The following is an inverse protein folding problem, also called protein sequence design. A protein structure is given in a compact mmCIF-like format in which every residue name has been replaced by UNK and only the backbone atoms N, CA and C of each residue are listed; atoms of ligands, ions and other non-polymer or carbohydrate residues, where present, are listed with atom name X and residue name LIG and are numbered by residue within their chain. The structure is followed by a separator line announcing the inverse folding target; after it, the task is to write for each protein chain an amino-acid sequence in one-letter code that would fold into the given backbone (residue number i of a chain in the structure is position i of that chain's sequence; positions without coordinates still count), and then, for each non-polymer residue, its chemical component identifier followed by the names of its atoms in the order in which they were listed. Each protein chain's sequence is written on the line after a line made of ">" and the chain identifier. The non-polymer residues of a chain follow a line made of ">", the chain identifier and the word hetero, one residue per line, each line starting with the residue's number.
data_IF_037583118729
#
_entry.id   IF_037583118729
#
_cell.length_a   1.000
_cell.length_b   1.000
_cell.length_c   1.000
_cell.angle_alpha   90.00
_cell.angle_beta   90.00
_cell.angle_gamma   90.00
#
_symmetry.space_group_name_H-M   'P 1'
#
loop_
_entity.id
_entity.type
_entity.pdbx_description
1 polymer ?
#
# COMPACT_ATOMS: atom_id res chain seq x y z
N UNK A 1 4.34 -26.57 7.74
CA UNK A 1 3.50 -25.28 7.87
C UNK A 1 2.53 -24.51 7.17
N UNK A 2 1.76 -23.88 7.19
CA UNK A 2 0.77 -23.53 6.17
C UNK A 2 0.56 -21.62 6.77
N UNK A 3 0.53 -20.73 6.02
CA UNK A 3 0.25 -19.30 5.90
C UNK A 3 -1.70 -19.12 5.78
N UNK A 4 -1.76 -18.29 6.41
CA UNK A 4 -3.27 -17.88 6.06
C UNK A 4 -3.23 -16.01 6.75
N UNK A 5 -3.81 -15.01 5.87
CA UNK A 5 -3.85 -14.05 5.99
C UNK A 5 -5.21 -13.23 5.17
N UNK A 6 -6.11 -11.99 5.97
CA UNK A 6 -6.83 -11.70 5.84
C UNK A 6 -7.14 -10.35 5.07
N UNK A 7 -7.59 -10.05 4.16
CA UNK A 7 -7.55 -9.18 2.68
C UNK A 7 -8.44 -7.92 3.70
N UNK A 8 -7.96 -6.61 4.33
CA UNK A 8 -9.18 -5.84 4.20
C UNK A 8 -9.31 -4.91 3.31
N UNK A 9 -10.30 -4.29 3.22
CA UNK A 9 -11.12 -3.27 2.55
C UNK A 9 -11.06 -3.62 0.65
N UNK A 10 -11.27 -4.85 0.43
CA UNK A 10 -11.50 -5.15 -1.03
C UNK A 10 -12.88 -5.65 -1.26
N UNK A 11 -13.39 -6.16 -2.49
CA UNK A 11 -14.49 -6.72 -2.76
C UNK A 11 -13.93 -8.12 -3.79
N UNK A 12 -15.26 -8.92 -4.15
CA UNK A 12 -14.90 -10.12 -5.66
C UNK A 12 -13.81 -9.90 -6.58
N UNK A 13 -13.83 -8.73 -7.00
CA UNK A 13 -12.64 -8.26 -7.84
C UNK A 13 -11.02 -8.86 -7.59
N UNK A 14 -10.54 -9.30 -6.56
CA UNK A 14 -9.46 -9.64 -5.79
C UNK A 14 -9.40 -11.06 -5.91
N UNK A 15 -10.40 -11.63 -5.97
CA UNK A 15 -9.77 -13.20 -6.76
C UNK A 15 -9.20 -14.04 -7.67
N UNK A 16 -9.21 -12.42 -9.12
CA UNK A 16 -8.23 -13.05 -9.97
C UNK A 16 -6.94 -12.66 -9.88
N UNK A 17 -6.50 -12.14 -9.23
CA UNK A 17 -5.20 -11.58 -8.61
C UNK A 17 -4.54 -12.76 -8.78
N UNK A 18 -2.94 -12.47 -9.21
CA UNK A 18 -1.82 -13.44 -8.83
C UNK A 18 -0.87 -12.71 -8.35
N UNK A 19 -0.90 -13.36 -6.61
CA UNK A 19 0.25 -12.73 -6.04
C UNK A 19 2.09 -13.16 -6.39
N UNK A 20 1.39 -14.59 -6.75
CA UNK A 20 2.97 -14.80 -7.31
C UNK A 20 3.43 -15.39 -6.05
N UNK A 21 4.52 -16.26 -7.01
CA UNK A 21 5.04 -17.52 -5.45
C UNK A 21 3.99 -18.43 -4.60
N UNK A 22 3.25 -18.36 -5.19
CA UNK A 22 2.60 -19.87 -4.49
C UNK A 22 1.31 -19.33 -3.95
N UNK A 23 1.29 -17.87 -3.46
CA UNK A 23 0.04 -17.03 -2.60
C UNK A 23 -1.10 -17.16 -3.68
N UNK A 24 -2.04 -17.69 -3.02
CA UNK A 24 -3.65 -17.80 -3.78
C UNK A 24 -4.58 -17.05 -2.83
N UNK A 25 -5.65 -16.32 -3.51
CA UNK A 25 -6.60 -15.66 -2.85
C UNK A 25 -8.04 -16.26 -3.10
N UNK A 26 -8.55 -16.51 -2.09
CA UNK A 26 -9.75 -17.40 -1.70
C UNK A 26 -10.84 -16.77 -1.14
N UNK A 27 -12.13 -16.92 -1.36
CA UNK A 27 -13.40 -16.42 -0.35
C UNK A 27 -13.76 -17.66 0.35
N UNK A 28 -13.79 -16.85 1.66
CA UNK A 28 -14.27 -17.78 2.89
C UNK A 28 -15.70 -16.96 3.39
N UNK A 29 -16.82 -17.88 3.87
CA UNK A 29 -17.49 -16.92 4.40
C UNK A 29 -17.02 -16.77 5.47
N UNK A 30 -17.63 -15.49 6.16
CA UNK A 30 -17.77 -14.94 7.54
C UNK A 30 -17.68 -15.64 8.54
N UNK A 31 -18.62 -16.42 8.42
CA UNK A 31 -19.04 -17.07 9.89
C UNK A 31 -17.69 -18.53 9.65
N UNK A 32 -17.45 -18.96 8.63
CA UNK A 32 -16.02 -19.93 8.85
C UNK A 32 -14.93 -19.38 9.14
N UNK A 33 -14.83 -18.07 8.69
CA UNK A 33 -13.25 -17.02 9.04
C UNK A 33 -13.50 -17.17 10.83
N UNK A 34 -14.40 -16.81 11.12
CA UNK A 34 -14.82 -16.54 12.61
C UNK A 34 -15.25 -17.30 13.08
N UNK A 35 -15.73 -18.63 12.72
CA UNK A 35 -15.49 -19.84 13.83
C UNK A 35 -14.25 -20.54 13.91
N UNK A 36 -13.34 -20.57 12.75
CA UNK A 36 -11.72 -20.65 12.33
C UNK A 36 -10.95 -19.94 13.86
N UNK A 37 -11.09 -18.27 13.37
CA UNK A 37 -10.27 -17.81 14.43
C UNK A 37 -10.58 -17.75 15.94
N UNK A 38 -11.82 -17.64 16.72
CA UNK A 38 -12.35 -17.82 17.66
C UNK A 38 -12.31 -19.40 18.27
N UNK A 39 -12.11 -20.12 17.72
CA UNK A 39 -12.13 -22.04 17.78
C UNK A 39 -10.68 -22.43 18.04
N UNK A 40 -10.08 -22.05 16.78
CA UNK A 40 -8.64 -22.92 16.38
C UNK A 40 -7.71 -22.20 16.67
N UNK A 41 -7.96 -20.36 16.39
CA UNK A 41 -6.65 -19.13 16.45
C UNK A 41 -7.26 -18.93 18.09
N UNK A 42 -7.89 -19.08 18.66
CA UNK A 42 -8.16 -18.52 20.12
C UNK A 42 -8.23 -17.22 19.71
N UNK A 43 -8.69 -16.21 18.88
CA UNK A 43 -8.78 -14.99 18.80
C UNK A 43 -10.18 -14.04 19.09
N UNK A 44 -9.65 -13.06 20.16
CA UNK A 44 -11.07 -12.46 20.35
C UNK A 44 -11.70 -11.49 19.76
N UNK A 45 -12.67 -11.37 20.53
CA UNK A 45 -13.28 -10.33 19.44
C UNK A 45 -13.87 -9.88 18.10
N UNK A 46 -13.63 -11.63 17.54
CA UNK A 46 -13.06 -11.59 16.04
C UNK A 46 -14.48 -10.81 15.07
N UNK A 47 -15.53 -10.75 15.82
CA UNK A 47 -16.93 -10.24 15.40
C UNK A 47 -16.80 -8.46 15.23
N UNK A 48 -16.35 -8.21 16.09
CA UNK A 48 -15.94 -6.73 16.21
C UNK A 48 -15.05 -6.38 15.58
N UNK A 49 -13.75 -6.65 15.44
CA UNK A 49 -12.77 -6.92 14.47
C UNK A 49 -13.43 -6.83 12.93
N UNK A 50 -14.25 -7.57 12.77
CA UNK A 50 -14.65 -7.77 11.14
C UNK A 50 -15.28 -7.05 11.00
N UNK A 51 -16.22 -5.99 11.72
CA UNK A 51 -16.60 -5.25 11.45
C UNK A 51 -16.85 -4.06 11.81
N UNK A 52 -15.12 -3.84 12.32
CA UNK A 52 -14.69 -2.20 12.56
C UNK A 52 -13.19 -2.10 12.07
N UNK A 53 -12.42 -3.16 12.61
CA UNK A 53 -11.07 -2.92 12.77
C UNK A 53 -10.47 -3.56 11.33
N UNK A 54 -10.61 -4.44 11.09
CA UNK A 54 -10.45 -5.32 9.78
C UNK A 54 -10.82 -4.80 8.58
N UNK A 55 -12.15 -4.11 8.27
CA UNK A 55 -12.01 -3.51 7.08
C UNK A 55 -12.99 -4.67 6.20
N UNK A 56 -13.72 -5.40 6.70
CA UNK A 56 -14.47 -6.45 6.33
C UNK A 56 -15.62 -5.66 5.97
N UNK A 57 -16.48 -4.89 6.65
CA UNK A 57 -17.64 -4.19 6.16
C UNK A 57 -16.82 -2.80 5.55
N UNK A 58 -17.66 -2.50 4.37
CA UNK A 58 -17.44 -1.23 3.88
C UNK A 58 -18.18 -0.33 4.69
N UNK A 59 -17.65 0.97 4.74
CA UNK A 59 -18.09 2.16 5.10
C UNK A 59 -19.62 2.51 5.19
N UNK A 60 -20.76 2.34 6.26
CA UNK A 60 -21.81 2.90 5.63
C UNK A 60 -22.59 1.89 5.19
N UNK A 61 -22.37 0.55 5.09
CA UNK A 61 -22.78 -0.44 4.94
C UNK A 61 -23.72 -0.87 6.22
N UNK A 62 -25.37 -1.26 5.81
CA UNK A 62 -25.82 -1.52 7.42
C UNK A 62 -26.02 -3.36 7.19
N UNK A 63 -25.46 -3.85 6.11
CA UNK A 63 -25.03 -5.16 5.89
C UNK A 63 -23.54 -5.83 5.92
N UNK A 64 -23.52 -6.98 6.65
CA UNK A 64 -21.96 -7.69 6.57
C UNK A 64 -22.18 -8.11 5.36
N UNK A 65 -21.10 -8.36 4.84
CA UNK A 65 -20.79 -9.25 3.17
C UNK A 65 -20.74 -10.80 3.68
N UNK A 66 -20.79 -11.60 2.64
CA UNK A 66 -21.47 -13.21 2.69
C UNK A 66 -19.82 -13.81 2.95
N UNK A 67 -18.86 -13.24 2.75
CA UNK A 67 -17.61 -13.74 2.28
C UNK A 67 -16.79 -12.55 2.53
N UNK A 68 -15.64 -13.18 3.02
CA UNK A 68 -14.19 -12.57 3.32
C UNK A 68 -13.26 -12.83 2.32
N UNK A 69 -12.31 -12.39 2.15
CA UNK A 69 -11.14 -12.91 1.39
C UNK A 69 -9.81 -13.19 1.96
N UNK A 70 -9.47 -14.41 1.36
CA UNK A 70 -8.16 -14.56 2.34
C UNK A 70 -7.13 -14.92 1.38
N UNK A 71 -5.68 -14.88 1.62
CA UNK A 71 -4.29 -15.07 1.04
C UNK A 71 -4.21 -16.80 1.64
N UNK A 72 -4.12 -17.61 1.56
CA UNK A 72 -3.20 -18.89 1.34
C UNK A 72 -1.93 -19.52 1.11
N UNK A 73 -1.23 -19.89 1.47
CA UNK A 73 -0.18 -20.54 1.05
C UNK A 73 0.81 -21.61 2.11
N UNK A 74 1.20 -22.85 1.17
CA UNK A 74 1.73 -23.86 2.41
C UNK A 74 3.01 -23.22 2.12
N UNK A 75 3.67 -23.70 3.59
CA UNK A 75 5.15 -22.74 3.55
C UNK A 75 6.26 -24.49 3.92
N UNK A 76 6.59 -25.36 2.20
CA UNK A 76 7.20 -26.28 3.08
C UNK A 76 8.43 -26.13 3.11
N UNK A 77 8.90 -24.87 3.02
CA UNK A 77 10.65 -24.63 3.60
C UNK A 77 10.37 -23.67 4.88
N UNK A 78 9.54 -23.78 5.43
CA UNK A 78 9.40 -23.24 6.67
C UNK A 78 10.36 -24.13 7.66
N UNK A 79 11.15 -23.29 8.38
CA UNK A 79 12.23 -23.67 9.45
C UNK A 79 11.58 -23.99 10.09
N UNK A 80 11.70 -25.84 10.45
CA UNK A 80 11.17 -26.48 11.82
C UNK A 80 12.15 -26.95 12.42
N UNK A 81 12.02 -26.90 13.87
CA UNK A 81 12.92 -27.71 14.49
C UNK A 81 13.07 -28.74 15.19
N UNK A 82 13.72 -30.04 14.86
CA UNK A 82 13.59 -31.59 15.06
C UNK A 82 14.24 -32.07 16.33
N UNK A 83 14.45 -31.14 16.80
CA UNK A 83 15.37 -31.27 18.23
C UNK A 83 13.89 -31.37 19.48
N UNK A 84 14.53 -31.92 20.93
CA UNK A 84 13.96 -31.82 22.01
C UNK A 84 13.55 -30.33 22.20
N UNK A 85 11.26 -30.25 21.94
CA UNK A 85 11.00 -28.83 22.63
C UNK A 85 11.53 -27.95 24.00
N UNK A 86 11.88 -29.25 24.99
CA UNK A 86 12.35 -28.55 26.34
C UNK A 86 13.61 -27.87 26.19
N UNK A 87 14.54 -27.79 24.88
CA UNK A 87 15.71 -27.74 24.91
C UNK A 87 16.00 -26.57 24.02
N UNK A 88 15.85 -25.55 25.01
CA UNK A 88 15.65 -23.60 24.89
C UNK A 88 16.45 -23.50 23.57
N UNK A 89 17.78 -23.54 24.68
CA UNK A 89 19.05 -23.38 23.40
C UNK A 89 19.45 -23.93 22.50
N UNK A 90 18.86 -25.19 22.37
CA UNK A 90 18.48 -25.45 20.47
C UNK A 90 17.78 -25.18 20.08
N UNK A 91 16.87 -23.88 20.63
CA UNK A 91 15.57 -23.52 19.73
C UNK A 91 15.66 -22.27 19.39
N UNK A 92 16.55 -21.70 19.99
CA UNK A 92 16.63 -20.14 20.19
C UNK A 92 16.94 -20.03 18.48
N UNK A 93 17.89 -20.50 17.99
CA UNK A 93 18.58 -20.14 16.81
C UNK A 93 17.24 -20.43 15.27
N UNK A 94 16.82 -21.14 15.86
CA UNK A 94 14.74 -21.69 14.97
C UNK A 94 14.43 -20.54 15.53
N UNK A 95 13.98 -19.83 16.37
CA UNK A 95 13.24 -18.65 16.27
C UNK A 95 13.76 -17.64 15.52
N UNK A 96 14.51 -17.26 15.28
CA UNK A 96 15.46 -16.54 14.33
C UNK A 96 15.10 -16.83 13.16
N UNK A 97 15.58 -17.93 13.07
CA UNK A 97 14.94 -17.80 11.52
C UNK A 97 14.34 -18.14 11.07
N UNK A 98 12.63 -18.38 12.02
CA UNK A 98 11.41 -18.30 12.10
C UNK A 98 10.86 -16.90 11.58
N UNK A 99 11.30 -16.26 12.83
CA UNK A 99 10.75 -14.68 12.56
C UNK A 99 11.59 -14.03 11.40
N UNK A 100 12.87 -14.03 10.77
CA UNK A 100 13.30 -14.08 9.51
C UNK A 100 12.54 -14.39 8.24
N UNK A 101 11.78 -15.26 8.34
CA UNK A 101 10.96 -16.23 7.39
C UNK A 101 9.79 -15.66 7.13
N UNK A 102 9.21 -15.29 8.23
CA UNK A 102 8.13 -14.42 8.60
C UNK A 102 8.15 -12.40 7.86
N UNK A 103 9.42 -12.20 8.53
CA UNK A 103 9.28 -11.09 7.88
C UNK A 103 9.85 -11.09 6.34
N UNK A 104 10.22 -12.39 5.72
CA UNK A 104 10.75 -12.41 4.45
C UNK A 104 8.82 -12.44 3.88
N UNK A 105 8.31 -12.66 4.31
CA UNK A 105 6.38 -13.28 4.00
C UNK A 105 5.77 -11.74 3.62
N UNK A 106 6.04 -10.88 4.99
CA UNK A 106 4.94 -9.56 5.15
C UNK A 106 6.39 -8.90 4.22
N UNK A 107 7.45 -9.02 4.31
CA UNK A 107 7.70 -7.96 3.03
C UNK A 107 7.34 -7.89 1.56
N UNK A 108 7.39 -9.44 0.93
CA UNK A 108 6.94 -9.93 -0.31
C UNK A 108 5.00 -9.57 -0.90
N UNK A 109 4.61 -9.78 0.49
CA UNK A 109 3.10 -9.24 0.12
C UNK A 109 2.93 -8.04 0.82
N UNK A 110 3.67 -7.22 1.46
CA UNK A 110 3.74 -5.82 1.48
C UNK A 110 3.95 -5.26 0.07
N UNK A 111 5.41 -5.64 -0.61
CA UNK A 111 5.19 -4.75 -2.01
C UNK A 111 4.33 -5.30 -2.93
N UNK A 112 3.74 -6.16 -2.33
CA UNK A 112 2.39 -6.62 -3.42
C UNK A 112 1.05 -5.79 -3.31
N UNK A 113 0.97 -6.04 -2.13
CA UNK A 113 -0.37 -4.54 -1.41
C UNK A 113 0.03 -3.34 -1.91
N UNK A 114 1.34 -3.01 -1.76
CA UNK A 114 1.27 -1.64 -2.03
C UNK A 114 1.63 -1.18 -4.13
N UNK A 115 1.62 -2.25 -4.46
CA UNK A 115 1.72 -2.56 -5.89
C UNK A 115 0.02 -2.10 -6.59
N UNK A 116 -0.45 -2.85 -5.90
CA UNK A 116 -2.05 -2.90 -5.80
C UNK A 116 -2.27 -1.47 -5.55
N UNK A 117 -1.74 -0.50 -4.69
CA UNK A 117 -2.62 0.70 -3.93
C UNK A 117 -1.84 1.39 -4.87
N UNK A 118 -1.01 1.51 -6.05
CA UNK A 118 -0.23 1.84 -6.71
C UNK A 118 -0.49 2.18 -8.23
N UNK A 119 -1.46 0.95 -8.19
CA UNK A 119 -2.44 0.58 -9.58
C UNK A 119 -3.45 1.74 -9.11
N UNK A 120 -4.73 1.10 -8.45
CA UNK A 120 -5.47 1.86 -8.12
C UNK A 120 -6.02 2.37 -6.55
N UNK A 121 -6.59 3.89 -6.58
CA UNK A 121 -7.37 3.93 -5.16
C UNK A 121 -7.80 3.18 -4.49
N UNK A 122 -7.68 3.12 -3.26
CA UNK A 122 -8.03 1.97 -2.57
C UNK A 122 -7.37 1.74 -1.04
N UNK A 123 -7.79 1.32 0.22
CA UNK A 123 -7.08 1.21 0.71
C UNK A 123 -6.98 -0.25 1.07
N UNK A 124 -6.62 -1.10 0.74
CA UNK A 124 -6.41 -3.16 0.68
C UNK A 124 -5.20 -2.90 1.76
N UNK A 125 -5.53 -4.11 2.47
CA UNK A 125 -4.16 -4.58 3.17
C UNK A 125 -4.44 -5.89 3.89
N UNK A 126 -3.36 -6.07 4.61
CA UNK A 126 -3.92 -7.34 5.04
C UNK A 126 -4.02 -7.20 6.97
N UNK A 127 -4.97 -7.41 7.28
CA UNK A 127 -5.78 -7.00 8.16
C UNK A 127 -5.02 -8.30 9.87
N UNK A 128 -4.93 -9.45 9.22
CA UNK A 128 -4.18 -10.41 9.93
C UNK A 128 -3.61 -10.87 9.45
N UNK A 129 -2.59 -11.66 10.44
CA UNK A 129 -2.16 -13.10 9.31
C UNK A 129 -1.43 -14.13 10.49
N UNK A 130 -1.73 -15.72 10.14
CA UNK A 130 -1.77 -16.80 10.91
C UNK A 130 -0.48 -17.60 9.78
N UNK A 131 0.32 -18.17 11.32
CA UNK A 131 1.37 -19.23 10.84
C UNK A 131 0.50 -20.62 11.53
N UNK A 132 0.00 -21.38 10.96
CA UNK A 132 -0.97 -23.01 11.62
C UNK A 132 -0.69 -24.08 10.81
N UNK A 133 -0.85 -25.47 11.36
CA UNK A 133 -0.27 -26.24 11.34
C UNK A 133 -1.68 -27.05 11.39
N UNK A 134 -1.98 -27.89 10.56
CA UNK A 134 -2.89 -28.82 10.23
C UNK A 134 -2.88 -30.07 10.43
N UNK A 135 -2.71 -30.87 11.22
CA UNK A 135 -2.70 -32.22 11.30
C UNK A 135 -3.97 -33.55 11.77
N UNK A 136 -4.70 -33.69 11.70
CA UNK A 136 -5.40 -34.85 11.97
C UNK A 136 -6.80 -33.81 11.78
N UNK A 137 -6.93 -32.80 11.04
CA UNK A 137 -8.19 -32.29 10.81
C UNK A 137 -8.35 -31.20 12.07
N UNK A 138 -7.18 -31.45 12.72
CA UNK A 138 -7.04 -30.15 14.15
C UNK A 138 -6.25 -29.06 13.55
N UNK A 139 -6.40 -27.83 13.71
CA UNK A 139 -5.92 -26.48 13.18
C UNK A 139 -5.40 -25.94 14.78
N UNK A 140 -4.07 -25.81 14.63
CA UNK A 140 -3.48 -25.41 15.63
C UNK A 140 -2.40 -24.20 14.95
N UNK A 141 -2.60 -22.92 15.74
CA UNK A 141 -2.07 -21.54 15.87
C UNK A 141 -0.78 -21.80 16.12
N UNK A 142 0.26 -21.68 15.12
CA UNK A 142 1.26 -20.92 15.56
C UNK A 142 2.38 -19.83 16.18
N UNK A 143 1.52 -18.80 15.11
CA UNK A 143 1.71 -17.38 15.47
C UNK A 143 0.45 -16.61 14.77
N UNK A 144 0.55 -15.45 15.14
CA UNK A 144 -0.46 -14.45 14.45
C UNK A 144 0.22 -13.31 14.57
N UNK A 145 -0.47 -11.97 13.35
CA UNK A 145 0.47 -11.01 13.52
C UNK A 145 -0.73 -10.15 13.01
N UNK A 146 -1.71 -9.14 14.33
CA UNK A 146 -2.78 -8.44 13.81
C UNK A 146 -1.99 -7.42 13.06
N UNK A 147 -2.69 -6.35 12.09
CA UNK A 147 -2.39 -4.93 11.63
C UNK A 147 -3.01 -3.69 11.98
N UNK A 148 -2.72 -3.60 13.44
CA UNK A 148 -4.27 -2.81 14.20
C UNK A 148 -4.04 -0.82 13.67
N UNK A 149 -3.41 -0.92 12.73
CA UNK A 149 -2.79 0.62 12.45
C UNK A 149 -4.48 1.49 11.29
N UNK A 150 -4.97 2.53 12.09
CA UNK A 150 -6.13 3.27 11.26
C UNK A 150 -5.49 3.48 9.70
N UNK A 151 -6.29 2.82 8.87
CA UNK A 151 -6.18 2.73 7.88
C UNK A 151 -7.64 3.33 6.80
N UNK A 152 -8.27 4.42 6.29
CA UNK A 152 -9.11 5.02 6.02
C UNK A 152 -9.97 3.74 4.87
N UNK A 153 -11.34 3.02 5.80
CA UNK A 153 -12.33 2.15 4.80
C UNK A 153 -12.61 2.48 3.77
N UNK A 154 -11.25 2.48 2.58
CA UNK A 154 -11.68 2.89 1.21
C UNK A 154 -11.73 1.14 0.39
N UNK A 155 -12.81 0.87 -0.13
CA UNK A 155 -13.18 -0.22 -0.82
C UNK A 155 -11.72 0.13 -2.37
N UNK A 156 -10.99 -1.66 -2.38
CA UNK A 156 -10.21 -1.88 -3.70
C UNK A 156 -11.40 -2.39 -4.55
N UNK A 157 -11.81 -1.98 -5.53
CA UNK A 157 -12.55 -3.18 -6.35
C UNK A 157 -11.88 -2.56 -7.98
N UNK A 158 -11.77 -3.69 -8.51
CA UNK A 158 -11.23 -4.21 -9.73
C UNK A 158 -12.29 -4.13 -10.92
N UNK A 159 -12.42 -3.54 -12.41
CA UNK A 159 -13.72 -4.18 -13.44
C UNK A 159 -12.75 -5.35 -14.05
N UNK A 160 -13.17 -6.48 -14.74
CA UNK A 160 -13.35 -7.82 -15.66
C UNK A 160 -12.17 -6.68 -16.46
N UNK A 161 -12.03 -5.77 -16.84
CA UNK A 161 -10.69 -5.18 -17.76
C UNK A 161 -9.38 -5.19 -16.97
N UNK A 162 -9.09 -4.91 -15.73
CA UNK A 162 -8.37 -4.22 -14.91
C UNK A 162 -7.34 -5.57 -14.28
N UNK A 163 -8.32 -6.65 -13.66
CA UNK A 163 -7.74 -7.46 -13.67
C UNK A 163 -6.08 -8.10 -14.25
N UNK A 164 -6.61 -8.21 -15.70
CA UNK A 164 -5.43 -8.73 -16.33
C UNK A 164 -3.74 -7.45 -16.26
N UNK A 165 -4.25 -6.43 -16.34
CA UNK A 165 -3.48 -5.60 -16.09
C UNK A 165 -2.67 -5.25 -14.97
N UNK A 166 -3.67 -5.59 -13.62
CA UNK A 166 -2.94 -5.98 -12.71
C UNK A 166 -2.09 -6.94 -12.25
N UNK A 167 -2.49 -8.26 -12.94
CA UNK A 167 -1.38 -9.17 -12.63
C UNK A 167 -0.49 -9.23 -13.92
N UNK A 168 -0.18 -8.36 -14.57
CA UNK A 168 1.16 -8.11 -16.10
C UNK A 168 1.71 -6.55 -14.71
N UNK A 169 1.19 -6.17 -14.20
CA UNK A 169 1.81 -5.42 -13.17
C UNK A 169 2.28 -5.61 -11.71
N UNK A 170 1.51 -6.48 -11.12
CA UNK A 170 2.75 -7.53 -10.43
C UNK A 170 3.60 -8.24 -10.53
N UNK A 171 3.64 -9.14 -12.16
CA UNK A 171 4.55 -9.63 -12.46
C UNK A 171 5.80 -9.11 -12.41
N UNK A 172 5.70 -7.66 -12.72
CA UNK A 172 6.96 -6.60 -13.13
C UNK A 172 8.35 -6.83 -11.82
N UNK A 173 9.29 -6.87 -12.21
CA UNK A 173 9.95 -6.76 -11.06
C UNK A 173 9.37 -6.18 -9.87
N UNK A 174 10.35 -6.83 -8.79
CA UNK A 174 9.57 -6.62 -7.36
C UNK A 174 10.27 -4.99 -6.96
N UNK A 175 9.67 -3.86 -5.92
CA UNK A 175 10.14 -2.78 -5.95
C UNK A 175 11.75 -3.47 -4.79
N UNK A 176 12.79 -4.27 -5.58
CA UNK A 176 13.88 -4.34 -5.10
C UNK A 176 14.91 -3.54 -5.46
N UNK A 177 15.39 -3.24 -4.88
CA UNK A 177 17.00 -2.32 -5.08
C UNK A 177 16.12 -0.55 -5.70
N UNK A 178 15.27 0.38 -5.23
CA UNK A 178 14.75 1.11 -5.59
C UNK A 178 16.11 2.44 -5.60
N UNK A 179 16.31 3.29 -6.40
CA UNK A 179 17.17 4.45 -5.89
C UNK A 179 16.90 5.15 -4.58
N UNK A 180 17.31 6.07 -3.56
CA UNK A 180 17.32 6.04 -2.33
C UNK A 180 15.91 7.21 -2.12
N UNK A 181 15.52 8.08 -3.25
CA UNK A 181 14.67 8.82 -3.38
C UNK A 181 13.22 8.01 -4.07
N UNK A 182 12.91 7.20 -4.63
CA UNK A 182 11.50 6.85 -5.04
C UNK A 182 11.47 5.92 -3.42
N UNK A 183 12.85 4.90 -2.98
CA UNK A 183 12.14 4.49 -1.58
C UNK A 183 11.40 5.22 -0.39
N UNK A 184 12.24 6.22 -0.30
CA UNK A 184 11.78 7.45 0.45
C UNK A 184 10.30 7.83 0.34
N UNK A 185 10.24 7.94 -0.67
CA UNK A 185 8.90 8.40 -1.31
C UNK A 185 8.02 7.10 -1.42
N UNK A 186 8.11 6.11 -2.14
CA UNK A 186 6.95 4.84 -1.77
C UNK A 186 6.90 4.53 -0.19
N UNK A 187 7.91 4.71 0.83
CA UNK A 187 7.52 4.22 2.30
C UNK A 187 6.62 5.34 2.71
N UNK A 188 7.00 6.98 2.98
CA UNK A 188 5.97 7.64 2.93
C UNK A 188 4.94 7.59 2.39
N UNK A 189 4.43 7.09 0.93
CA UNK A 189 3.52 6.72 0.43
C UNK A 189 2.47 5.86 0.97
N UNK A 190 3.04 4.65 1.53
CA UNK A 190 2.71 3.47 2.27
C UNK A 190 2.68 4.20 3.67
N UNK A 191 3.23 4.80 4.33
CA UNK A 191 2.79 5.32 6.01
C UNK A 191 1.93 6.32 5.65
N UNK A 192 0.91 6.80 4.37
CA UNK A 192 -0.06 7.45 4.61
C UNK A 192 -1.40 6.94 4.86
N UNK A 193 -1.35 5.24 4.77
CA UNK A 193 -2.13 4.19 5.19
C UNK A 193 -2.29 3.97 6.02
N UNK A 194 -1.16 3.95 7.13
CA UNK A 194 -1.11 3.24 8.28
C UNK A 194 -1.20 5.36 9.59
N UNK A 195 -1.24 5.68 9.37
CA UNK A 195 -1.45 7.26 9.93
C UNK A 195 -2.71 7.74 10.14
N UNK A 196 -3.03 7.59 11.75
CA UNK A 196 -4.54 8.62 12.09
C UNK A 196 -4.15 10.24 11.66
N UNK A 197 -5.49 10.67 11.34
CA UNK A 197 -5.74 11.82 11.35
C UNK A 197 -5.63 13.00 10.00
N UNK A 198 -6.43 13.10 9.03
CA UNK A 198 -6.09 13.61 7.98
C UNK A 198 -4.77 14.65 7.84
N UNK A 199 -4.65 15.37 8.40
CA UNK A 199 -3.23 16.07 8.79
C UNK A 199 -2.27 15.56 8.47
N UNK A 200 -1.96 14.44 9.17
CA UNK A 200 -0.46 13.69 9.02
C UNK A 200 -0.56 12.65 7.54
N UNK A 201 -1.63 12.31 6.94
CA UNK A 201 -1.75 11.63 6.28
C UNK A 201 -1.42 12.34 5.46
N UNK A 202 -1.52 13.69 4.72
CA UNK A 202 -1.74 14.89 4.05
C UNK A 202 0.57 14.96 4.17
N UNK A 203 0.46 14.98 5.31
CA UNK A 203 1.99 15.54 5.68
C UNK A 203 2.36 14.70 4.52
N UNK A 204 2.59 13.21 5.36
CA UNK A 204 3.14 11.54 4.39
C UNK A 204 3.14 12.01 2.85
N UNK A 205 1.99 12.00 2.55
CA UNK A 205 1.71 12.25 0.88
C UNK A 205 2.82 13.92 0.50
N UNK A 206 2.39 14.80 1.19
CA UNK A 206 3.19 15.47 0.56
C UNK A 206 5.25 15.53 0.95
N UNK A 207 5.97 14.91 1.97
CA UNK A 207 6.86 14.07 1.72
C UNK A 207 7.37 13.38 0.81
N UNK A 208 6.24 12.49 0.56
CA UNK A 208 6.21 11.62 -0.91
C UNK A 208 6.31 12.14 -1.93
N UNK A 209 5.79 13.41 -2.03
CA UNK A 209 5.76 14.35 -3.62
C UNK A 209 7.21 14.75 -3.58
N UNK A 210 7.54 15.79 -2.64
CA UNK A 210 8.83 16.44 -2.28
C UNK A 210 9.95 15.63 -2.27
N UNK A 211 10.07 14.68 -2.12
CA UNK A 211 10.99 13.10 -2.42
C UNK A 211 11.55 13.18 -3.34
N UNK A 212 10.36 12.62 -4.00
CA UNK A 212 10.13 12.55 -6.12
C UNK A 212 10.30 13.92 -6.24
N UNK A 213 9.93 15.13 -6.40
CA UNK A 213 9.92 16.15 -7.48
C UNK A 213 11.16 17.47 -6.99
N UNK A 214 11.30 17.17 -5.67
CA UNK A 214 12.13 18.03 -5.23
C UNK A 214 13.83 17.90 -5.38
N UNK A 215 14.89 19.01 -6.17
CA UNK A 215 16.23 18.84 -5.78
C UNK A 215 17.09 19.99 -5.14
N UNK A 216 16.35 21.10 -5.16
CA UNK A 216 16.60 22.25 -4.69
C UNK A 216 16.23 22.06 -2.82
N UNK A 217 16.96 23.66 -2.33
CA UNK A 217 16.88 23.91 -1.40
C UNK A 217 15.74 24.96 -1.51
N UNK A 218 15.58 25.81 -2.38
CA UNK A 218 14.98 27.04 -2.58
C UNK A 218 13.71 26.96 -3.60
N UNK A 219 12.49 27.37 -3.44
CA UNK A 219 11.49 27.23 -4.24
C UNK A 219 10.88 25.57 -4.29
N UNK A 220 10.46 25.46 -3.46
CA UNK A 220 9.74 24.16 -3.27
C UNK A 220 8.46 24.05 -3.53
N UNK A 221 7.50 24.76 -3.17
CA UNK A 221 6.23 25.29 -4.20
C UNK A 221 6.36 25.01 -5.74
N UNK A 222 7.33 25.95 -6.33
CA UNK A 222 6.93 26.20 -8.16
C UNK A 222 7.74 25.22 -8.35
N UNK A 223 8.97 24.14 -7.44
CA UNK A 223 9.39 22.91 -8.06
C UNK A 223 8.47 21.55 -8.14
N UNK A 224 8.15 21.63 -6.85
CA UNK A 224 6.83 20.71 -6.49
C UNK A 224 5.66 20.50 -7.69
N UNK A 225 5.20 21.80 -7.71
CA UNK A 225 3.68 21.82 -8.61
C UNK A 225 4.11 21.99 -9.75
N UNK A 226 5.53 22.62 -10.07
CA UNK A 226 6.22 22.40 -11.93
C UNK A 226 6.54 20.70 -12.03
N UNK A 227 7.30 20.25 -11.77
CA UNK A 227 7.39 18.81 -11.03
C UNK A 227 6.22 18.10 -11.59
N UNK A 228 4.88 17.99 -10.59
CA UNK A 228 3.79 17.05 -11.51
C UNK A 228 3.31 17.69 -12.51
N UNK A 229 2.95 19.15 -12.87
CA UNK A 229 2.53 19.44 -14.47
C UNK A 229 3.42 18.92 -15.53
N UNK A 230 4.31 18.44 -15.62
CA UNK A 230 5.46 18.18 -16.53
C UNK A 230 5.16 16.87 -16.50
N UNK A 231 5.48 15.95 -15.24
CA UNK A 231 5.54 14.54 -15.11
C UNK A 231 4.40 13.61 -15.86
N UNK A 232 2.90 14.89 -14.89
CA UNK A 232 2.01 14.08 -15.66
C UNK A 232 0.84 14.53 -16.49
N UNK A 233 0.99 15.90 -16.89
CA UNK A 233 -0.01 16.25 -18.30
C UNK A 233 0.54 15.86 -19.27
N UNK A 234 -0.42 15.53 -19.98
CA UNK A 234 -0.58 14.95 -21.50
C UNK A 234 -0.76 15.84 -22.36
N UNK A 235 -1.23 17.24 -22.15
CA UNK A 235 -1.31 18.25 -22.62
C UNK A 235 -1.17 19.78 -22.01
N UNK A 236 -1.00 20.83 -22.90
CA UNK A 236 -1.20 22.12 -21.95
C UNK A 236 -1.73 22.39 -21.31
N UNK A 237 -3.45 21.94 -21.57
CA UNK A 237 -4.70 22.43 -20.67
C UNK A 237 -4.74 21.17 -18.97
N UNK A 238 -4.29 19.97 -19.56
CA UNK A 238 -3.57 19.31 -18.09
C UNK A 238 -2.66 19.64 -17.31
N UNK A 239 -1.38 19.80 -18.11
CA UNK A 239 -0.40 19.80 -17.22
C UNK A 239 -0.83 21.41 -16.68
N UNK A 240 -2.24 22.55 -16.89
CA UNK A 240 -2.26 23.72 -15.96
C UNK A 240 -2.86 23.46 -14.95
N UNK A 241 -3.67 22.62 -15.59
CA UNK A 241 -4.76 22.06 -14.22
C UNK A 241 -3.68 21.61 -13.22
N UNK A 242 -3.50 20.41 -13.54
CA UNK A 242 -2.08 19.46 -12.49
C UNK A 242 -1.46 20.73 -11.98
N UNK A 243 -0.74 21.62 -12.31
CA UNK A 243 0.17 22.92 -11.44
C UNK A 243 -0.62 23.67 -10.83
N UNK A 244 -1.87 23.66 -11.03
CA UNK A 244 -3.11 24.40 -10.08
C UNK A 244 -3.36 23.62 -9.05
N UNK A 245 -3.74 22.34 -9.65
CA UNK A 245 -4.09 21.38 -7.94
C UNK A 245 -2.78 21.68 -6.85
N UNK A 246 -1.35 20.82 -7.49
CA UNK A 246 -0.58 20.68 -7.03
C UNK A 246 0.26 21.94 -5.78
N UNK A 247 0.10 23.16 -6.58
CA UNK A 247 -0.09 24.07 -5.98
C UNK A 247 -0.78 25.08 -4.99
N UNK A 248 -1.70 24.76 -4.98
CA UNK A 248 -3.47 24.90 -4.16
C UNK A 248 -3.34 23.83 -2.96
N UNK A 249 -2.60 22.62 -2.85
CA UNK A 249 -2.07 21.88 -1.80
C UNK A 249 -1.05 21.56 -1.43
N UNK A 250 -0.10 22.73 -1.90
CA UNK A 250 1.21 23.20 -1.21
C UNK A 250 1.39 24.29 -0.71
N UNK A 251 0.21 25.34 -1.11
CA UNK A 251 -0.22 26.18 0.13
C UNK A 251 -1.07 25.79 1.54
N UNK A 252 -1.96 24.86 1.06
CA UNK A 252 -2.10 24.22 2.43
C UNK A 252 -1.47 23.36 3.34
N UNK A 253 -0.57 22.68 2.75
CA UNK A 253 0.64 22.42 3.39
C UNK A 253 1.73 23.33 4.06
N UNK A 254 1.40 24.27 3.99
CA UNK A 254 2.89 25.48 3.59
C UNK A 254 1.37 26.14 5.29
N UNK A 255 0.49 26.36 5.16
CA UNK A 255 -0.17 26.89 6.07
C UNK A 255 0.16 26.08 7.57
N UNK A 256 -0.35 24.63 7.07
CA UNK A 256 -0.61 23.86 8.08
C UNK A 256 0.82 23.49 8.89
N UNK A 257 1.94 23.46 8.29
CA UNK A 257 3.01 23.84 9.12
C UNK A 257 3.75 25.07 9.58
N UNK A 258 3.25 26.02 8.86
CA UNK A 258 3.74 27.33 9.58
C UNK A 258 2.83 27.61 11.03
N UNK A 259 1.53 27.87 10.95
CA UNK A 259 0.53 28.33 11.72
C UNK A 259 -0.19 27.09 12.25
N UNK A 260 -0.28 25.85 11.91
CA UNK A 260 -0.86 25.06 13.08
C UNK A 260 -2.23 24.72 12.39
N UNK A 261 -2.75 25.24 10.94
CA UNK A 261 -3.94 25.19 10.68
C UNK A 261 -4.48 24.06 9.75
N UNK A 262 -4.92 23.13 10.93
CA UNK A 262 -5.61 21.62 10.78
C UNK A 262 -6.99 22.49 9.85
N UNK A 263 -7.68 22.82 10.33
CA UNK A 263 -9.07 23.24 9.44
C UNK A 263 -8.95 23.55 7.81
N UNK A 264 -7.83 23.45 6.96
CA UNK A 264 -7.95 23.89 5.80
C UNK A 264 -7.55 22.81 5.13
N UNK A 265 -7.01 21.45 5.48
CA UNK A 265 -7.15 20.10 5.27
C UNK A 265 -8.77 19.41 5.17
N UNK A 266 -8.99 18.85 4.28
CA UNK A 266 -10.37 18.16 4.07
C UNK A 266 -9.75 17.00 3.42
N UNK A 267 -10.72 15.92 3.48
CA UNK A 267 -10.49 14.12 2.65
C UNK A 267 -10.33 14.54 1.62
N UNK A 268 -10.67 15.36 0.74
CA UNK A 268 -11.04 15.74 -0.59
C UNK A 268 -9.56 16.17 -0.97
N UNK A 269 -9.02 16.80 -0.34
CA UNK A 269 -7.47 17.43 -0.12
C UNK A 269 -6.43 15.91 -0.38
N UNK A 270 -6.81 15.22 0.92
CA UNK A 270 -5.84 14.00 0.85
C UNK A 270 -5.97 13.16 -0.33
N UNK A 271 -7.67 12.99 -0.93
CA UNK A 271 -7.67 12.07 -2.12
C UNK A 271 -7.07 12.78 -3.52
N UNK A 272 -7.36 14.01 -3.62
CA UNK A 272 -6.25 14.61 -4.60
C UNK A 272 -4.69 14.74 -4.33
N UNK A 273 -4.10 14.28 -2.91
CA UNK A 273 -3.05 14.07 -2.65
C UNK A 273 -2.22 12.91 -2.80
N UNK A 274 -2.95 11.89 -2.60
CA UNK A 274 -2.95 10.45 -2.96
C UNK A 274 -2.77 10.34 -4.42
N UNK A 275 -3.59 10.96 -5.13
CA UNK A 275 -3.91 10.49 -6.48
C UNK A 275 -2.59 11.47 -7.46
N UNK A 276 -2.28 12.82 -6.98
CA UNK A 276 -0.83 13.29 -7.66
C UNK A 276 0.12 12.39 -7.38
N UNK A 277 0.85 11.66 -5.80
CA UNK A 277 1.64 11.06 -5.24
C UNK A 277 1.73 9.43 -6.12
N UNK A 278 0.79 9.38 -6.25
CA UNK A 278 0.55 7.70 -7.07
C UNK A 278 0.90 7.83 -8.39
N UNK A 279 0.33 8.75 -8.95
CA UNK A 279 0.58 8.70 -10.49
C UNK A 279 1.93 9.40 -10.71
N UNK A 280 2.64 10.19 -10.17
CA UNK A 280 3.74 10.79 -9.66
C UNK A 280 5.28 9.87 -9.55
N UNK A 281 4.64 8.59 -8.52
CA UNK A 281 5.37 7.39 -7.96
C UNK A 281 5.25 6.36 -9.14
N UNK A 282 4.30 5.93 -10.01
CA UNK A 282 4.02 5.53 -10.86
C UNK A 282 5.21 5.51 -12.28
N UNK A 283 5.14 6.93 -12.74
CA UNK A 283 5.63 7.15 -13.52
C UNK A 283 6.87 7.54 -13.37
N UNK A 284 7.39 8.05 -12.43
CA UNK A 284 8.82 7.89 -11.91
C UNK A 284 9.51 6.65 -11.89
N UNK A 285 8.40 5.45 -11.37
CA UNK A 285 8.95 3.72 -11.20
C UNK A 285 9.08 3.37 -12.92
N UNK A 286 8.06 4.01 -13.78
CA UNK A 286 8.41 3.54 -15.13
C UNK A 286 9.42 4.21 -15.79
N UNK A 287 10.17 5.06 -15.45
CA UNK A 287 11.15 5.56 -16.23
C UNK A 287 12.28 5.29 -15.37
N UNK A 288 12.61 5.14 -13.95
CA UNK A 288 13.60 4.23 -13.58
C UNK A 288 14.75 4.88 -13.91
N UNK A 289 14.46 6.63 -13.42
CA UNK A 289 15.77 7.33 -13.69
C UNK A 289 16.42 7.52 -12.59
N UNK A 290 17.67 8.29 -12.37
CA UNK A 290 18.42 8.51 -10.92
C UNK A 290 17.53 9.61 -10.59
N UNK A 291 17.91 10.30 -9.28
CA UNK A 291 17.08 11.87 -9.39
C UNK A 291 17.58 12.70 -9.94
N UNK A 292 19.01 12.66 -10.19
CA UNK A 292 19.76 13.76 -11.17
C UNK A 292 18.79 13.92 -12.68
N UNK A 293 18.60 12.74 -13.18
CA UNK A 293 18.51 12.63 -14.21
C UNK A 293 17.08 13.10 -14.69
N UNK A 294 16.27 12.60 -13.74
CA UNK A 294 14.71 12.78 -13.09
C UNK A 294 14.37 14.21 -13.45
N UNK A 295 14.76 15.10 -12.06
CA UNK A 295 14.82 16.63 -12.24
C UNK A 295 15.56 16.97 -13.11
N UNK A 296 16.70 16.84 -14.18
CA UNK A 296 16.95 17.12 -15.55
C UNK A 296 16.18 17.46 -16.18
N UNK A 297 15.50 16.34 -16.45
CA UNK A 297 14.09 16.23 -17.59
C UNK A 297 13.23 16.73 -17.16
N UNK A 298 12.36 16.90 -15.99
CA UNK A 298 11.69 17.90 -15.74
C UNK A 298 11.77 19.83 -15.60
N UNK A 299 13.31 19.87 -15.51
CA UNK A 299 13.80 21.01 -15.84
C UNK A 299 13.97 21.45 -17.31
N UNK A 300 14.32 20.41 -18.19
CA UNK A 300 14.42 20.53 -19.80
C UNK A 300 13.07 20.63 -20.18
N UNK A 301 12.40 19.60 -20.22
CA UNK A 301 10.97 19.59 -20.51
C UNK A 301 10.04 21.05 -20.55
N UNK A 302 10.61 22.25 -19.39
CA UNK A 302 10.14 23.23 -19.23
C UNK A 302 10.32 24.24 -20.45
N UNK A 303 11.73 23.90 -21.34
CA UNK A 303 12.24 24.55 -21.88
C UNK A 303 11.63 24.64 -23.40
N UNK A 304 10.85 25.82 -23.39
CA UNK A 304 10.83 25.61 -24.99
C UNK A 304 9.82 25.27 -26.10
N UNK A 305 9.04 25.01 -26.18
CA UNK A 305 7.78 24.90 -27.42
C UNK A 305 7.59 25.96 -28.38
N UNK A 306 7.96 27.05 -28.03
CA UNK A 306 7.87 28.73 -28.27
C UNK A 306 7.81 29.35 -29.58
N UNK A 307 8.35 28.02 -30.74
CA UNK A 307 8.56 28.21 -32.30
C UNK A 307 7.77 27.89 -33.36
N UNK A 308 6.42 26.83 -32.84
CA UNK A 308 5.71 25.81 -33.99
C UNK A 308 4.61 27.38 -34.14
N UNK A 309 4.34 28.36 -33.82
CA UNK A 309 3.10 28.97 -34.01
C UNK A 309 3.50 30.40 -34.17
N UNK A 310 4.68 30.73 -34.35
CA UNK A 310 4.92 32.18 -34.91
C UNK A 310 5.41 32.29 -36.60
N UNK A 311 4.95 31.35 -37.40
CA UNK A 311 5.03 31.66 -38.73
C UNK A 311 3.53 31.19 -39.22
#
# INVERSE_FOLDING_TARGET
>A
MKYLALLGNVDSSILGIDLGDGFVIEEMTMVDFADMCEGSFITADVWSKLDHEWGCVPFGSYYRPEYVYIIKKNLDDYPEFQGDPADIEAHMPYWEMQHKFHGQISKYLGDRINKLRLFKEGSIRISIEFYYTDEDDELEMFSSMENTLFCENRLFSLNQNEVPLVNEYLSSQLIGKLPKYLEFSLSNFEQSYHVPHIEFEFLSLMISLEALLNDGKTELRLRVSRGCAVLLGEDRESSREIFKVARELYDKRSALVHTGDRKKINKNDVLKMKELVRKSLKRALELNLSKQDLSQLLMESGFGRLNENLT
#
